data_IF_746142020956
#
_entry.id   IF_746142020956
#
_cell.length_a   1.000
_cell.length_b   1.000
_cell.length_c   1.000
_cell.angle_alpha   90.00
_cell.angle_beta   90.00
_cell.angle_gamma   90.00
#
_symmetry.space_group_name_H-M   'P 1'
#
loop_
_entity.id
_entity.type
_entity.pdbx_description
1 polymer ?
#
# COMPACT_ATOMS: atom_id res chain seq x y z
N UNK A 1 13.26 23.74 -1.74
CA UNK A 1 12.79 23.93 -0.96
C UNK A 1 11.91 22.51 -0.45
N UNK A 2 11.76 21.61 0.59
CA UNK A 2 10.82 20.80 1.27
C UNK A 2 9.98 21.97 1.54
N UNK A 3 8.48 21.35 1.16
CA UNK A 3 6.91 21.71 1.61
C UNK A 3 7.05 21.61 3.44
N UNK A 4 6.58 22.58 4.11
CA UNK A 4 6.76 22.50 5.64
C UNK A 4 5.03 21.93 5.80
N UNK A 5 4.86 21.25 6.75
CA UNK A 5 3.08 20.60 7.18
C UNK A 5 2.67 21.55 7.25
N UNK A 6 2.65 23.02 7.76
CA UNK A 6 1.74 23.90 7.24
C UNK A 6 1.25 24.67 6.21
N UNK A 7 2.11 24.12 5.41
CA UNK A 7 1.68 24.44 3.90
C UNK A 7 0.67 23.33 2.77
N UNK A 8 0.61 22.26 3.99
CA UNK A 8 -0.41 21.04 3.20
C UNK A 8 -1.37 21.44 3.66
N UNK A 9 -2.22 21.87 2.33
CA UNK A 9 -3.70 22.06 2.05
C UNK A 9 -4.63 20.70 1.39
N UNK A 10 -5.67 20.55 2.26
CA UNK A 10 -6.60 18.98 1.89
C UNK A 10 -7.87 19.83 1.21
N UNK A 11 -8.18 19.64 0.20
CA UNK A 11 -9.23 20.28 0.00
C UNK A 11 -10.66 19.88 0.48
N UNK A 12 -11.50 20.70 0.76
CA UNK A 12 -12.72 20.52 1.79
C UNK A 12 -13.47 18.99 1.10
N UNK A 13 -13.71 18.93 0.07
CA UNK A 13 -14.34 18.10 -0.67
C UNK A 13 -13.30 16.60 -0.59
N UNK A 14 -11.96 16.13 0.00
CA UNK A 14 -11.52 15.21 -0.19
C UNK A 14 -11.63 15.29 1.97
N UNK A 15 -12.06 15.56 2.61
CA UNK A 15 -11.79 15.98 3.77
C UNK A 15 -12.43 14.49 4.27
N UNK A 16 -13.67 14.63 4.16
CA UNK A 16 -14.78 13.49 4.78
C UNK A 16 -14.51 12.33 3.45
N UNK A 17 -14.05 12.14 2.54
CA UNK A 17 -13.50 11.10 1.61
C UNK A 17 -12.35 10.37 2.14
N UNK A 18 -11.26 10.82 2.41
CA UNK A 18 -9.79 10.13 2.35
C UNK A 18 -9.79 9.34 4.11
N UNK A 19 -9.70 8.00 3.91
CA UNK A 19 -9.86 7.36 5.07
C UNK A 19 -11.15 6.62 5.54
N UNK A 20 -12.14 6.86 4.14
CA UNK A 20 -13.53 6.90 4.26
C UNK A 20 -14.06 5.99 2.87
N UNK A 21 -13.59 6.68 2.01
CA UNK A 21 -14.30 6.77 0.52
C UNK A 21 -13.43 5.28 -0.30
N UNK A 22 -13.71 3.89 -0.19
CA UNK A 22 -13.09 2.79 -1.24
C UNK A 22 -12.84 3.11 -2.61
N UNK A 23 -13.41 4.42 -3.52
CA UNK A 23 -13.41 4.17 -4.46
C UNK A 23 -13.23 5.87 -4.76
N UNK A 24 -12.51 6.49 -3.88
CA UNK A 24 -11.47 7.53 -4.36
C UNK A 24 -10.87 7.73 -5.32
N UNK A 25 -11.21 8.55 -6.40
CA UNK A 25 -10.37 8.91 -7.32
C UNK A 25 -9.04 9.71 -7.48
N UNK A 26 -7.71 8.82 -7.80
CA UNK A 26 -6.45 9.34 -6.95
C UNK A 26 -5.76 9.61 -8.34
N UNK A 27 -6.27 9.02 -9.28
CA UNK A 27 -5.43 8.81 -11.06
C UNK A 27 -5.50 10.13 -11.73
N UNK A 28 -7.15 10.30 -11.58
CA UNK A 28 -7.61 10.88 -13.49
C UNK A 28 -7.52 12.37 -13.10
N UNK A 29 -7.05 13.08 -14.43
CA UNK A 29 -7.10 14.60 -14.43
C UNK A 29 -8.02 15.65 -13.67
N UNK A 30 -9.31 14.74 -13.36
CA UNK A 30 -10.04 15.50 -12.58
C UNK A 30 -9.84 15.12 -11.38
N UNK A 31 -9.25 14.21 -10.53
CA UNK A 31 -8.86 14.01 -9.49
C UNK A 31 -8.19 15.07 -8.54
N UNK A 32 -9.06 15.78 -7.77
CA UNK A 32 -8.68 16.83 -6.73
C UNK A 32 -7.38 16.30 -5.97
N UNK A 33 -7.21 15.09 -5.39
CA UNK A 33 -5.87 14.59 -5.05
C UNK A 33 -4.95 14.65 -5.57
N UNK A 34 -4.93 14.29 -7.25
CA UNK A 34 -3.19 14.69 -8.38
C UNK A 34 -3.36 16.02 -8.17
N UNK A 35 -4.21 16.90 -8.15
CA UNK A 35 -4.07 17.99 -8.26
C UNK A 35 -3.46 18.76 -7.05
N UNK A 36 -3.41 18.14 -6.00
CA UNK A 36 -2.57 18.59 -4.80
C UNK A 36 -1.09 18.94 -4.68
N UNK A 37 -0.19 20.14 -4.46
CA UNK A 37 0.67 20.39 -4.60
C UNK A 37 1.29 19.19 -3.48
N UNK A 38 0.83 18.27 -2.89
CA UNK A 38 1.48 17.36 -1.54
C UNK A 38 0.12 16.20 -1.95
N UNK A 39 0.06 15.46 -2.72
CA UNK A 39 -1.35 14.15 -2.22
C UNK A 39 -0.62 13.73 -1.60
N UNK A 40 0.60 12.72 -1.07
CA UNK A 40 0.59 11.99 0.06
C UNK A 40 0.60 12.63 1.72
N UNK A 41 0.92 14.33 1.49
CA UNK A 41 0.66 15.05 2.64
C UNK A 41 -0.97 15.34 3.13
N UNK A 42 -1.45 15.27 2.43
CA UNK A 42 -2.97 15.67 1.93
C UNK A 42 -3.09 14.33 2.76
N UNK A 43 -3.30 13.04 2.15
CA UNK A 43 -3.45 12.03 2.68
C UNK A 43 -3.32 11.72 3.87
N UNK A 44 -1.69 11.57 4.22
CA UNK A 44 -1.34 11.66 5.76
C UNK A 44 -2.13 12.27 6.98
N UNK A 45 -2.09 13.70 7.01
CA UNK A 45 -3.09 14.50 7.49
C UNK A 45 -4.57 13.97 7.82
N UNK A 46 -5.00 13.77 6.70
CA UNK A 46 -6.67 13.55 6.86
C UNK A 46 -6.44 12.02 7.11
N UNK A 47 -5.46 11.35 7.20
CA UNK A 47 -6.10 9.86 7.59
C UNK A 47 -5.69 9.89 9.16
N UNK A 48 -4.98 10.78 9.73
CA UNK A 48 -5.23 11.45 11.16
C UNK A 48 -6.02 11.59 11.72
N UNK A 49 -6.70 11.93 10.77
CA UNK A 49 -8.63 12.44 11.48
C UNK A 49 -9.14 11.47 11.39
N UNK A 50 -8.99 10.56 10.10
CA UNK A 50 -9.87 9.46 9.86
C UNK A 50 -9.32 8.51 11.14
N UNK A 51 -8.32 8.28 11.01
CA UNK A 51 -7.92 7.00 12.55
C UNK A 51 -8.20 7.44 13.61
N UNK A 52 -9.18 8.87 13.96
CA UNK A 52 -8.71 9.16 15.60
C UNK A 52 -7.78 9.50 15.94
N UNK A 53 -6.53 9.34 15.75
CA UNK A 53 -4.76 9.94 15.87
C UNK A 53 -4.77 10.65 16.14
N UNK A 54 -5.35 11.97 16.21
CA UNK A 54 -4.75 13.25 16.26
C UNK A 54 -5.07 13.68 17.88
N UNK A 55 -6.23 12.95 18.34
CA UNK A 55 -6.61 13.33 19.84
C UNK A 55 -5.57 12.42 20.61
N UNK A 56 -5.19 10.94 19.98
CA UNK A 56 -4.21 10.11 20.68
C UNK A 56 -2.93 10.30 20.74
N UNK A 57 -2.31 11.25 19.66
CA UNK A 57 -0.63 11.66 19.41
C UNK A 57 -0.61 12.75 20.38
N UNK A 58 0.95 13.02 20.62
CA UNK A 58 1.16 14.59 20.81
C UNK A 58 1.22 15.63 19.41
N UNK A 59 0.72 16.45 19.69
CA UNK A 59 0.51 17.67 18.46
C UNK A 59 2.13 17.61 17.93
N UNK A 60 3.41 17.35 18.17
CA UNK A 60 4.26 17.25 17.86
C UNK A 60 4.73 16.23 17.12
N UNK A 61 4.20 15.49 17.08
CA UNK A 61 3.78 13.77 16.07
C UNK A 61 3.55 13.83 15.32
N UNK A 62 1.95 14.79 15.16
CA UNK A 62 1.13 15.33 14.29
C UNK A 62 2.34 15.62 12.93
N UNK A 63 2.85 16.69 13.31
CA UNK A 63 4.14 18.00 12.55
C UNK A 63 4.82 17.35 12.24
N UNK A 64 5.78 15.95 12.80
CA UNK A 64 6.58 15.19 12.42
C UNK A 64 6.80 14.31 11.94
N UNK A 65 5.07 13.65 11.84
CA UNK A 65 4.67 12.47 10.61
C UNK A 65 4.15 13.26 9.44
N UNK A 66 3.50 14.12 9.66
CA UNK A 66 3.71 15.48 8.32
C UNK A 66 5.03 15.24 7.37
N UNK A 67 6.25 16.04 7.96
CA UNK A 67 7.21 16.48 7.99
C UNK A 67 8.01 15.16 7.48
N UNK A 68 8.25 13.94 7.97
CA UNK A 68 8.32 12.40 7.10
C UNK A 68 7.81 12.03 6.13
N UNK A 69 6.31 12.10 6.02
CA UNK A 69 5.68 12.14 4.52
C UNK A 69 6.08 12.55 3.74
N UNK A 70 6.04 14.49 3.92
CA UNK A 70 6.68 15.19 2.46
C UNK A 70 8.33 14.72 2.05
N UNK A 71 8.85 14.22 3.66
CA UNK A 71 10.60 13.92 2.56
C UNK A 71 10.18 12.41 1.77
N UNK A 72 9.04 11.29 2.39
CA UNK A 72 8.34 10.35 1.26
C UNK A 72 8.84 10.57 -0.01
N UNK A 73 7.28 11.61 -0.05
CA UNK A 73 6.41 11.86 -1.25
C UNK A 73 7.58 12.75 -2.15
N UNK A 74 8.78 13.53 -1.58
CA UNK A 74 9.54 13.76 -2.16
C UNK A 74 10.83 12.68 -3.31
N UNK A 75 10.83 11.18 -2.68
CA UNK A 75 11.59 10.47 -3.37
C UNK A 75 10.36 9.72 -4.27
N UNK A 76 9.59 9.77 -4.10
CA UNK A 76 8.84 9.25 -5.10
C UNK A 76 8.65 10.22 -6.42
N UNK A 77 8.60 9.38 -7.90
CA UNK A 77 8.42 9.99 -8.98
C UNK A 77 7.20 10.28 -9.71
N UNK A 78 6.68 11.38 -10.34
CA UNK A 78 5.58 11.61 -11.10
C UNK A 78 5.58 11.22 -11.65
N UNK A 79 5.18 10.21 -12.47
CA UNK A 79 4.72 9.33 -13.78
C UNK A 79 5.16 8.05 -13.17
N UNK A 80 4.40 7.43 -14.32
CA UNK A 80 3.90 5.94 -14.22
C UNK A 80 3.47 5.60 -13.39
N UNK A 81 3.54 3.80 -13.07
CA UNK A 81 2.63 3.31 -11.61
C UNK A 81 3.19 3.57 -10.51
N UNK A 82 4.42 3.08 -10.10
CA UNK A 82 5.30 3.24 -8.85
C UNK A 82 5.43 5.10 -8.81
N UNK A 83 4.33 5.74 -8.50
CA UNK A 83 4.48 7.49 -8.24
C UNK A 83 4.27 7.33 -6.91
N UNK A 84 4.00 9.15 -6.89
CA UNK A 84 3.69 9.37 -5.53
C UNK A 84 2.37 9.20 -5.28
N UNK A 85 1.46 9.10 -6.69
CA UNK A 85 -0.46 9.15 -6.54
C UNK A 85 -0.17 7.93 -6.01
N UNK A 86 0.61 6.68 -6.71
CA UNK A 86 0.38 5.60 -6.04
C UNK A 86 0.56 4.92 -4.50
N UNK A 87 1.69 5.86 -3.80
CA UNK A 87 2.02 5.96 -2.45
C UNK A 87 0.21 6.94 -1.91
N UNK A 88 -0.03 7.85 -2.32
CA UNK A 88 -1.14 8.41 -2.15
C UNK A 88 -2.23 7.73 -2.16
N UNK A 89 -2.92 6.55 -3.09
CA UNK A 89 -3.57 6.05 -3.55
C UNK A 89 -3.32 4.35 -2.53
N UNK A 90 -2.42 3.58 -2.32
CA UNK A 90 -2.02 2.84 -1.45
C UNK A 90 -2.25 3.24 0.11
N UNK A 91 -1.77 3.96 0.41
CA UNK A 91 -2.20 4.79 1.81
C UNK A 91 -3.69 5.57 2.30
N UNK A 92 -3.92 5.71 1.05
CA UNK A 92 -5.64 6.08 1.20
C UNK A 92 -6.27 4.77 1.08
N UNK A 93 -6.33 4.10 0.94
CA UNK A 93 -7.02 2.59 0.61
C UNK A 93 -6.81 1.58 2.38
N UNK A 94 -5.37 1.74 2.36
CA UNK A 94 -5.20 1.14 3.25
C UNK A 94 -5.85 1.75 4.51
N UNK A 95 -6.02 3.22 4.97
CA UNK A 95 -6.71 3.61 6.07
C UNK A 95 -8.36 3.34 5.87
N UNK A 96 -8.59 3.52 4.86
CA UNK A 96 -10.04 3.09 4.74
C UNK A 96 -10.44 2.16 5.36
N UNK A 97 -9.85 0.82 4.49
CA UNK A 97 -9.95 -0.98 4.49
C UNK A 97 -9.86 -0.49 6.61
N UNK A 98 -8.93 -0.26 6.74
CA UNK A 98 -8.54 -0.33 8.60
C UNK A 98 -9.85 0.13 9.36
N UNK A 99 -10.71 1.19 8.62
CA UNK A 99 -11.40 2.02 9.31
C UNK A 99 -12.81 1.03 8.99
N UNK A 100 -12.70 1.02 7.46
CA UNK A 100 -13.83 -0.16 7.44
C UNK A 100 -14.40 -1.48 7.74
N UNK A 101 -13.60 -1.96 7.98
CA UNK A 101 -13.61 -3.26 9.07
C UNK A 101 -13.68 -3.23 10.18
N UNK A 102 -13.53 -2.32 10.84
CA UNK A 102 -13.63 -1.99 12.36
C UNK A 102 -12.12 -2.33 13.25
N UNK A 103 -10.77 -2.58 12.53
CA UNK A 103 -9.97 -2.90 12.52
C UNK A 103 -9.21 -1.71 13.24
N UNK A 104 -8.90 -0.62 12.88
CA UNK A 104 -8.41 1.01 13.23
C UNK A 104 -8.81 1.00 14.75
N UNK A 105 -10.16 1.07 15.19
CA UNK A 105 -10.89 0.84 16.13
C UNK A 105 -10.54 0.30 17.17
N UNK A 106 -10.43 -1.28 16.73
CA UNK A 106 -9.83 -1.91 17.76
C UNK A 106 -8.55 -2.33 18.08
N UNK A 107 -7.66 -1.93 17.06
CA UNK A 107 -6.15 -1.44 17.78
C UNK A 107 -5.75 0.13 18.50
N UNK A 108 -6.65 1.06 18.28
CA UNK A 108 -6.88 2.49 19.37
C UNK A 108 -7.50 1.81 20.58
N UNK A 109 -8.01 0.94 20.93
CA UNK A 109 -8.33 0.16 22.24
C UNK A 109 -7.12 -0.35 22.92
N UNK A 110 -6.27 -0.71 22.16
CA UNK A 110 -5.02 -1.51 22.48
C UNK A 110 -3.24 -0.57 22.19
N UNK A 111 -3.11 -0.29 21.35
CA UNK A 111 -2.22 0.39 21.20
C UNK A 111 -2.17 1.13 19.75
N UNK A 112 -2.86 2.51 20.09
CA UNK A 112 -2.97 3.38 18.58
C UNK A 112 -1.59 3.69 17.67
N UNK A 113 -0.29 3.32 18.07
CA UNK A 113 0.90 3.39 17.43
C UNK A 113 1.08 2.24 16.23
N UNK A 114 0.20 1.06 16.24
CA UNK A 114 0.07 0.35 15.05
C UNK A 114 -1.00 0.95 14.09
N UNK A 115 -1.75 1.80 13.92
CA UNK A 115 -2.69 2.73 12.96
C UNK A 115 -1.44 3.59 12.34
N UNK A 116 -0.64 4.36 13.31
CA UNK A 116 0.77 5.22 12.58
C UNK A 116 1.58 4.36 12.16
N UNK A 117 1.82 2.66 12.27
CA UNK A 117 2.79 2.06 12.00
C UNK A 117 1.86 1.58 10.54
N UNK A 118 0.84 1.18 10.17
CA UNK A 118 0.28 1.15 8.59
C UNK A 118 0.41 2.55 8.11
N UNK A 119 -0.09 3.32 8.79
CA UNK A 119 0.15 4.45 7.91
C UNK A 119 1.24 4.73 7.33
N UNK A 120 2.20 4.76 8.15
CA UNK A 120 3.57 4.57 7.41
C UNK A 120 4.07 3.48 6.32
N UNK A 121 3.44 2.32 6.87
CA UNK A 121 3.86 1.13 5.87
C UNK A 121 3.48 1.44 4.69
N UNK A 122 1.86 1.92 4.43
CA UNK A 122 1.61 2.54 3.28
C UNK A 122 2.08 3.22 2.60
N UNK A 123 2.55 4.59 2.98
CA UNK A 123 3.24 5.85 2.61
C UNK A 123 4.56 5.30 2.34
N UNK A 124 5.47 4.33 2.61
CA UNK A 124 6.95 4.16 2.43
C UNK A 124 7.40 2.77 1.48
N UNK A 125 6.08 1.77 1.28
CA UNK A 125 6.32 0.56 0.68
C UNK A 125 7.04 0.60 -0.41
N UNK A 126 6.77 1.44 -1.29
CA UNK A 126 7.34 1.96 -2.43
C UNK A 126 8.23 2.95 -2.23
N UNK A 127 8.58 3.91 -1.63
CA UNK A 127 9.85 4.97 -1.55
C UNK A 127 11.08 4.44 -2.48
N UNK A 128 11.13 5.57 -3.29
CA UNK A 128 12.33 5.61 -4.14
C UNK A 128 12.21 3.74 -5.00
N UNK A 129 11.11 3.79 -5.46
CA UNK A 129 11.14 2.58 -6.39
C UNK A 129 12.04 2.69 -7.87
N UNK A 130 12.92 2.16 -8.02
CA UNK A 130 13.50 2.50 -9.82
C UNK A 130 12.45 2.27 -10.70
N UNK A 131 11.44 1.62 -10.47
CA UNK A 131 10.15 1.44 -11.63
C UNK A 131 10.39 0.32 -12.72
N UNK A 132 11.30 -0.32 -12.30
CA UNK A 132 11.81 -1.74 -12.27
C UNK A 132 11.83 -3.03 -11.90
N UNK A 133 11.13 -4.34 -12.01
CA UNK A 133 10.64 -5.05 -10.88
C UNK A 133 12.23 -5.70 -9.97
N UNK A 134 12.14 -6.25 -9.07
CA UNK A 134 13.18 -6.97 -9.00
C UNK A 134 14.25 -7.79 -9.30
N UNK A 135 13.41 -8.73 -10.52
CA UNK A 135 14.39 -9.55 -11.19
C UNK A 135 15.57 -9.10 -12.22
N UNK A 136 14.59 -8.03 -12.75
CA UNK A 136 15.72 -7.08 -13.71
C UNK A 136 16.93 -6.41 -12.81
N UNK A 137 16.72 -6.10 -11.21
CA UNK A 137 17.58 -5.58 -10.48
C UNK A 137 19.08 -6.43 -10.39
N UNK A 138 18.35 -7.84 -9.82
CA UNK A 138 19.25 -9.14 -9.65
C UNK A 138 19.88 -9.58 -10.98
N UNK A 139 19.10 -9.63 -12.13
CA UNK A 139 19.69 -10.02 -13.22
C UNK A 139 20.75 -8.86 -13.89
N UNK A 140 20.76 -7.36 -13.95
CA UNK A 140 21.64 -6.64 -13.62
C UNK A 140 22.70 -6.48 -12.96
N UNK A 141 22.75 -7.11 -11.98
CA UNK A 141 23.42 -7.25 -10.24
C UNK A 141 23.46 -5.93 -10.07
N UNK A 142 22.49 -4.84 -10.42
CA UNK A 142 22.57 -3.42 -9.36
C UNK A 142 22.77 -3.29 -7.89
N UNK A 143 24.03 -2.03 -7.83
CA UNK A 143 23.72 -2.00 -6.64
C UNK A 143 23.06 -2.19 -5.24
N UNK A 144 21.90 -2.24 -6.05
CA UNK A 144 20.53 -2.41 -4.90
C UNK A 144 20.56 -3.99 -4.83
N UNK A 145 20.47 -4.89 -5.72
CA UNK A 145 19.91 -6.23 -5.76
C UNK A 145 21.50 -6.43 -4.96
N UNK A 146 22.74 -6.16 -5.19
CA UNK A 146 24.15 -6.73 -4.00
C UNK A 146 23.83 -6.22 -3.10
N UNK A 147 23.24 -4.84 -2.79
CA UNK A 147 23.36 -4.76 -1.48
C UNK A 147 21.82 -5.48 -0.50
N UNK A 148 20.81 -6.65 -0.80
CA UNK A 148 20.26 -6.95 -0.46
C UNK A 148 20.10 -8.58 -0.46
N UNK A 149 21.19 -8.65 -1.69
CA UNK A 149 21.32 -10.32 -1.65
C UNK A 149 20.29 -10.96 -2.34
N UNK A 150 19.54 -9.99 -3.25
CA UNK A 150 18.70 -10.60 -4.26
C UNK A 150 17.30 -10.91 -3.61
N UNK A 151 17.79 -10.14 -2.17
CA UNK A 151 16.05 -10.40 -1.53
C UNK A 151 14.86 -9.72 -1.19
N UNK A 152 13.67 -9.62 -1.96
CA UNK A 152 12.98 -8.03 -1.79
C UNK A 152 13.49 -6.89 -2.11
N UNK A 153 14.43 -6.78 -2.96
CA UNK A 153 15.24 -6.05 -3.42
C UNK A 153 14.43 -4.52 -3.54
N UNK A 154 13.79 -4.19 -4.06
CA UNK A 154 12.51 -2.92 -3.89
C UNK A 154 12.19 -2.73 -2.45
N UNK A 155 11.96 -3.51 -2.12
CA UNK A 155 10.97 -3.93 -0.60
C UNK A 155 12.02 -3.26 0.53
N UNK A 156 13.32 -3.72 0.25
CA UNK A 156 14.41 -3.49 1.51
C UNK A 156 14.69 -2.53 0.88
N UNK A 157 14.82 -1.65 0.01
CA UNK A 157 15.70 -0.33 -0.57
C UNK A 157 14.43 0.70 0.12
N UNK A 158 13.28 0.33 -0.02
CA UNK A 158 12.12 1.64 0.45
C UNK A 158 12.25 1.24 2.17
N UNK A 159 12.67 0.10 2.67
CA UNK A 159 12.39 0.46 4.08
C UNK A 159 13.70 0.70 4.43
N UNK A 160 14.94 0.62 3.95
CA UNK A 160 16.11 1.10 4.24
C UNK A 160 16.14 2.56 4.34
N UNK A 161 15.89 2.99 2.63
CA UNK A 161 16.30 4.39 2.80
C UNK A 161 14.91 5.25 3.92
N UNK A 162 13.86 4.67 4.06
CA UNK A 162 12.82 5.43 4.79
C UNK A 162 13.06 5.61 6.59
N UNK A 163 14.04 4.17 6.86
CA UNK A 163 14.27 4.47 8.49
C UNK A 163 15.48 5.21 8.26
N UNK A 164 16.39 5.33 7.28
CA UNK A 164 17.81 6.43 7.77
C UNK A 164 17.08 7.79 7.72
N UNK A 165 15.83 8.07 7.16
CA UNK A 165 15.33 9.40 7.20
C UNK A 165 15.01 9.23 8.85
N UNK A 166 14.18 8.50 9.39
CA UNK A 166 13.81 8.41 10.70
C UNK A 166 14.89 8.39 11.75
N UNK A 167 16.25 8.01 11.70
CA UNK A 167 17.18 7.80 12.04
C UNK A 167 18.28 8.71 12.18
N UNK A 168 18.70 9.41 10.94
CA UNK A 168 19.41 10.87 10.82
C UNK A 168 18.39 12.12 10.98
N UNK A 169 17.38 12.25 10.61
CA UNK A 169 16.62 13.53 9.68
C UNK A 169 15.87 13.74 10.92
N UNK A 170 14.49 12.98 11.27
CA UNK A 170 13.46 13.06 11.79
C UNK A 170 13.27 11.78 12.81
N UNK A 171 13.10 12.91 14.00
CA UNK A 171 12.82 12.28 15.13
C UNK A 171 11.51 11.97 15.79
N UNK A 172 10.72 10.88 14.70
CA UNK A 172 9.74 10.22 15.21
C UNK A 172 9.56 9.63 16.36
N UNK A 173 10.40 8.84 16.87
CA UNK A 173 10.60 8.02 17.75
C UNK A 173 10.57 8.49 19.21
N UNK A 174 11.44 9.48 19.00
CA UNK A 174 11.27 10.45 20.29
C UNK A 174 10.03 11.61 20.82
N UNK A 175 9.32 11.76 19.77
CA UNK A 175 8.57 12.24 19.87
C UNK A 175 6.98 11.33 20.05
N UNK A 176 6.96 10.26 18.94
CA UNK A 176 5.48 9.41 19.25
C UNK A 176 5.76 8.62 20.69
N UNK A 177 7.15 7.94 21.26
CA UNK A 177 7.19 7.31 22.51
C UNK A 177 7.99 7.75 23.68
N UNK A 178 8.08 9.36 23.56
CA UNK A 178 9.19 9.65 24.60
C UNK A 178 10.15 9.10 25.43
N UNK A 179 9.70 9.17 26.41
CA UNK A 179 10.50 8.44 27.86
C UNK A 179 10.00 6.85 27.55
N UNK A 180 8.94 6.77 26.76
CA UNK A 180 8.88 5.28 26.97
C UNK A 180 9.66 4.26 27.58
N UNK A 181 10.03 3.81 28.75
CA UNK A 181 10.92 2.43 29.19
C UNK A 181 10.49 1.14 27.98
N UNK A 182 9.86 1.27 27.42
CA UNK A 182 9.16 -0.09 27.12
C UNK A 182 9.77 -0.17 25.15
N UNK A 183 11.41 -0.29 25.35
CA UNK A 183 11.88 -0.70 24.11
C UNK A 183 10.57 -1.82 23.15
N UNK A 184 10.12 -2.35 23.68
CA UNK A 184 9.26 -3.17 23.01
C UNK A 184 8.44 -3.11 22.34
N UNK A 185 7.62 -1.13 22.77
CA UNK A 185 6.27 -1.13 21.73
C UNK A 185 7.24 0.03 20.75
N UNK A 186 8.12 0.54 20.40
CA UNK A 186 9.11 0.82 19.38
C UNK A 186 9.53 -0.37 18.65
N UNK A 187 10.13 -1.42 18.94
CA UNK A 187 10.30 -2.85 18.26
C UNK A 187 9.19 -3.40 17.44
N UNK A 188 8.04 -3.22 18.39
CA UNK A 188 6.45 -3.82 17.91
C UNK A 188 6.10 -2.89 16.82
N UNK A 189 5.97 -1.62 16.58
CA UNK A 189 5.78 -0.46 16.23
C UNK A 189 7.22 -0.62 14.80
N UNK A 190 8.38 -0.82 14.95
CA UNK A 190 9.31 -1.00 13.78
C UNK A 190 9.24 -2.60 12.76
N UNK A 191 9.00 -3.18 13.97
CA UNK A 191 8.59 -4.84 13.01
C UNK A 191 7.76 -4.63 12.57
N UNK A 192 5.96 -4.04 12.81
CA UNK A 192 5.08 -4.20 11.95
C UNK A 192 5.16 -3.28 10.35
N UNK A 193 5.60 -2.32 10.74
CA UNK A 193 6.18 -1.36 9.53
C UNK A 193 6.96 -2.35 8.48
N UNK A 194 8.03 -2.86 8.75
CA UNK A 194 9.05 -3.77 8.54
C UNK A 194 8.41 -4.99 7.81
N UNK A 195 7.71 -5.80 8.44
CA UNK A 195 6.73 -6.64 7.85
C UNK A 195 5.74 -6.51 6.97
N UNK A 196 4.73 -5.39 7.30
CA UNK A 196 3.38 -5.12 6.15
C UNK A 196 4.32 -4.17 5.05
N UNK A 197 5.75 -3.79 5.00
CA UNK A 197 6.18 -3.58 3.89
C UNK A 197 6.84 -4.96 2.97
N UNK A 198 7.35 -5.41 3.38
CA UNK A 198 8.04 -7.28 2.92
C UNK A 198 7.03 -8.00 2.59
N UNK A 199 5.40 -7.23 3.07
CA UNK A 199 4.61 -8.27 2.42
C UNK A 199 4.18 -8.26 1.40
N UNK A 200 4.42 -6.76 0.37
CA UNK A 200 3.96 -6.21 -1.11
C UNK A 200 4.57 -7.00 -1.55
N UNK A 201 6.01 -7.58 -1.59
CA UNK A 201 6.81 -8.70 -2.22
C UNK A 201 5.49 -9.52 -2.69
N UNK A 202 5.32 -9.88 -4.34
CA UNK A 202 4.44 -10.34 -5.10
C UNK A 202 4.98 -12.12 -5.04
N UNK A 203 6.45 -12.31 -4.88
CA UNK A 203 7.25 -13.39 -4.47
C UNK A 203 6.20 -13.98 -3.45
N UNK A 204 5.72 -13.37 -2.28
CA UNK A 204 5.19 -13.64 -0.82
C UNK A 204 3.44 -14.61 -1.05
N UNK A 205 3.22 -13.52 -2.17
CA UNK A 205 1.60 -13.34 -2.56
C UNK A 205 0.74 -14.63 -2.09
N UNK A 206 1.23 -15.75 -2.81
CA UNK A 206 0.53 -17.27 -2.65
C UNK A 206 0.64 -17.60 -1.23
N UNK A 207 2.05 -17.28 -0.18
CA UNK A 207 2.08 -18.05 1.12
C UNK A 207 1.69 -17.10 1.91
N UNK A 208 1.63 -15.43 1.55
CA UNK A 208 0.76 -14.99 2.77
C UNK A 208 -1.29 -15.32 2.44
N UNK A 209 -1.22 -15.30 1.66
CA UNK A 209 -2.59 -15.62 0.85
C UNK A 209 -3.29 -16.93 1.63
N UNK A 210 -2.90 -17.74 1.70
CA UNK A 210 -2.78 -19.34 1.76
C UNK A 210 -2.74 -19.62 3.11
N UNK A 211 -1.76 -19.02 4.13
CA UNK A 211 -1.64 -18.40 5.66
C UNK A 211 -2.57 -18.11 5.85
N UNK A 212 -3.49 -16.83 5.41
CA UNK A 212 -4.36 -16.15 6.12
C UNK A 212 -5.48 -16.51 5.97
N UNK A 213 -5.62 -17.46 5.02
CA UNK A 213 -7.06 -18.16 4.09
C UNK A 213 -7.46 -19.52 5.48
N UNK A 214 -6.32 -19.92 6.00
CA UNK A 214 -6.36 -21.43 6.91
C UNK A 214 -6.12 -20.78 7.97
N UNK A 215 -5.18 -19.79 8.41
CA UNK A 215 -5.43 -19.83 10.00
C UNK A 215 -6.81 -18.01 10.25
N UNK A 216 -7.03 -17.97 9.20
CA UNK A 216 -7.99 -16.54 9.99
C UNK A 216 -9.19 -17.00 9.15
N UNK A 217 -8.91 -16.88 7.73
CA UNK A 217 -10.37 -16.74 7.11
C UNK A 217 -11.52 -17.90 7.48
N UNK A 218 -10.62 -19.42 7.46
CA UNK A 218 -11.88 -20.32 7.64
C UNK A 218 -11.70 -20.79 9.28
N UNK A 219 -11.09 -20.33 10.32
CA UNK A 219 -11.05 -20.35 11.38
C UNK A 219 -12.35 -20.19 12.08
N UNK A 220 -12.98 -21.08 12.42
CA UNK A 220 -14.27 -20.85 12.94
C UNK A 220 -14.31 -20.60 14.42
N UNK A 221 -13.09 -20.10 15.23
CA UNK A 221 -13.42 -19.44 16.13
C UNK A 221 -13.81 -17.81 15.69
N UNK A 222 -13.17 -17.02 14.53
CA UNK A 222 -13.89 -15.91 14.61
C UNK A 222 -14.76 -15.96 13.33
N UNK A 223 -15.78 -17.06 12.93
CA UNK A 223 -16.83 -17.10 12.39
C UNK A 223 -18.14 -15.74 13.37
N UNK A 224 -18.69 -15.30 11.96
CA UNK A 224 -19.97 -14.17 12.98
C UNK A 224 -19.51 -13.18 13.96
N UNK A 225 -18.22 -13.29 14.30
CA UNK A 225 -17.59 -12.41 15.49
C UNK A 225 -17.33 -10.83 15.15
N UNK A 226 -17.63 -9.72 15.69
CA UNK A 226 -17.40 -8.56 15.52
C UNK A 226 -15.65 -8.57 15.22
N UNK A 227 -15.61 -6.99 14.46
CA UNK A 227 -13.88 -7.00 14.66
C UNK A 227 -13.25 -7.02 15.81
N UNK A 228 -13.26 -5.99 16.88
CA UNK A 228 -13.08 -5.45 18.02
C UNK A 228 -12.81 -7.37 19.07
N UNK A 229 -13.40 -8.12 18.93
CA UNK A 229 -13.55 -9.27 19.55
C UNK A 229 -12.48 -10.32 18.87
N UNK A 230 -12.84 -10.48 17.66
CA UNK A 230 -12.16 -11.04 16.60
C UNK A 230 -10.36 -10.54 17.35
N UNK A 231 -10.20 -9.21 16.95
CA UNK A 231 -8.59 -8.54 16.87
C UNK A 231 -8.32 -8.94 18.13
N UNK A 232 -8.79 -9.07 19.58
CA UNK A 232 -8.53 -8.81 21.03
C UNK A 232 -7.98 -10.52 21.04
N UNK A 233 -9.07 -11.57 20.62
CA UNK A 233 -8.64 -12.78 20.80
C UNK A 233 -7.75 -13.69 19.83
N UNK A 234 -7.05 -12.78 18.73
CA UNK A 234 -6.11 -13.10 17.93
C UNK A 234 -4.64 -13.09 18.20
N UNK A 235 -3.36 -13.72 18.31
CA UNK A 235 -2.07 -14.08 18.80
C UNK A 235 -1.75 -12.65 17.83
N UNK A 236 -0.39 -12.12 18.08
CA UNK A 236 0.35 -11.11 17.45
C UNK A 236 1.01 -11.87 16.02
N UNK A 237 1.02 -12.67 15.72
CA UNK A 237 1.45 -13.19 14.41
C UNK A 237 -0.23 -13.10 13.52
N UNK A 238 -1.33 -13.39 14.01
CA UNK A 238 -2.31 -13.92 12.94
C UNK A 238 -2.93 -12.27 13.12
N UNK A 239 -2.14 -11.04 14.16
CA UNK A 239 -2.54 -9.85 13.76
C UNK A 239 -2.01 -8.86 12.96
N UNK A 240 -0.58 -9.36 12.66
CA UNK A 240 0.50 -9.02 11.53
C UNK A 240 0.20 -9.64 10.62
N UNK A 241 -0.32 -11.07 10.33
CA UNK A 241 -0.43 -11.50 8.95
C UNK A 241 -2.21 -10.97 8.52
N UNK A 242 -3.30 -10.29 9.51
CA UNK A 242 -3.99 -9.59 9.03
C UNK A 242 -3.52 -8.22 8.47
N UNK A 243 -3.08 -7.29 8.88
CA UNK A 243 -2.44 -6.17 8.79
C UNK A 243 -1.41 -6.19 7.16
N UNK A 244 -0.83 -7.46 7.28
CA UNK A 244 0.21 -7.41 5.54
C UNK A 244 -1.29 -8.21 4.70
N UNK A 245 -2.54 -8.46 4.86
CA UNK A 245 -3.51 -8.94 4.00
C UNK A 245 -3.96 -7.68 3.92
N UNK A 246 -4.46 -6.84 4.75
CA UNK A 246 -4.73 -5.52 4.62
C UNK A 246 -4.15 -4.49 3.82
N UNK A 247 -2.56 -4.50 3.62
CA UNK A 247 -2.00 -3.68 2.86
C UNK A 247 -1.47 -4.17 1.22
N UNK A 248 -2.03 -5.39 1.54
CA UNK A 248 -1.60 -6.11 -0.28
C UNK A 248 -3.47 -5.55 -0.91
N UNK A 249 -4.16 -6.26 0.06
CA UNK A 249 -5.59 -5.80 -0.66
C UNK A 249 -5.48 -4.28 -1.16
N UNK A 250 -4.92 -3.06 -0.39
CA UNK A 250 -5.23 -1.58 -0.50
C UNK A 250 -3.59 -1.76 -2.20
N UNK A 251 -2.71 -2.31 -2.02
CA UNK A 251 -1.99 -2.25 -3.29
C UNK A 251 -2.54 -2.41 -4.63
N UNK A 252 -3.00 -3.67 -4.34
CA UNK A 252 -4.15 -4.41 -5.60
C UNK A 252 -5.02 -3.15 -5.41
N UNK A 253 -5.55 -2.52 -4.80
CA UNK A 253 -6.45 -1.57 -4.87
C UNK A 253 -7.05 -1.24 -6.36
N UNK A 254 -6.42 -1.14 -7.36
CA UNK A 254 -6.73 0.00 -8.49
C UNK A 254 -7.51 -1.58 -9.25
N UNK A 255 -7.72 -2.44 -9.01
CA UNK A 255 -8.26 -3.58 -9.83
C UNK A 255 -9.98 -3.66 -8.98
N UNK A 256 -10.23 -2.52 -7.95
CA UNK A 256 -11.73 -3.16 -6.99
C UNK A 256 -11.82 -1.00 -7.55
N UNK A 257 -11.22 -0.58 -8.24
CA UNK A 257 -11.86 0.90 -8.50
C UNK A 257 -12.51 0.90 -9.82
N UNK A 258 -13.88 1.79 -9.89
CA UNK A 258 -14.85 2.17 -11.15
C UNK A 258 -13.84 1.75 -12.36
N UNK A 259 -14.13 1.22 -13.49
CA UNK A 259 -13.27 1.12 -14.83
C UNK A 259 -12.52 1.86 -15.09
N UNK A 260 -13.30 2.87 -15.36
CA UNK A 260 -12.76 4.27 -16.08
C UNK A 260 -11.01 4.27 -15.33
N UNK A 261 -11.28 4.42 -14.07
CA UNK A 261 -9.96 4.68 -13.20
C UNK A 261 -9.18 3.74 -13.24
N UNK A 262 -9.45 2.30 -12.96
CA UNK A 262 -8.52 0.90 -12.74
C UNK A 262 -7.81 1.19 -13.94
N UNK A 263 -8.59 0.79 -15.19
CA UNK A 263 -7.72 1.18 -16.78
C UNK A 263 -7.01 2.45 -16.84
N UNK A 264 -6.45 3.60 -15.99
CA UNK A 264 -5.44 4.72 -16.26
C UNK A 264 -4.56 3.96 -15.29
N UNK A 265 -5.06 3.20 -14.47
CA UNK A 265 -3.51 2.40 -13.36
C UNK A 265 -3.04 1.15 -14.25
N UNK A 266 -3.45 0.17 -15.01
CA UNK A 266 -3.38 0.07 -15.82
C UNK A 266 -2.55 0.08 -16.58
N UNK A 267 -2.97 1.14 -17.88
CA UNK A 267 -2.13 2.22 -18.40
C UNK A 267 -1.01 2.70 -17.41
N UNK A 268 -0.76 3.10 -16.68
CA UNK A 268 0.50 3.69 -16.22
C UNK A 268 1.42 2.22 -16.01
N UNK A 269 1.03 1.02 -15.53
CA UNK A 269 1.87 -0.15 -15.29
C UNK A 269 2.31 -0.33 -16.43
N UNK A 270 1.42 -0.65 -17.53
CA UNK A 270 2.04 -1.14 -19.41
C UNK A 270 3.52 -0.31 -19.33
N UNK A 271 3.39 1.51 -19.19
CA UNK A 271 3.74 2.26 -19.72
C UNK A 271 5.35 2.09 -19.01
N UNK A 272 5.29 1.87 -17.70
CA UNK A 272 6.29 1.44 -17.54
C UNK A 272 7.39 0.01 -17.49
N UNK A 273 6.19 -1.03 -17.63
CA UNK A 273 6.59 -2.58 -18.36
C UNK A 273 7.05 -2.17 -19.57
N UNK A 274 6.78 -1.26 -20.37
CA UNK A 274 7.47 -1.35 -21.37
C UNK A 274 8.65 -1.08 -21.63
N UNK A 275 8.98 0.25 -20.47
CA UNK A 275 9.92 0.87 -20.11
C UNK A 275 11.27 0.10 -20.02
N UNK A 276 10.50 -0.74 -19.14
CA UNK A 276 11.39 -1.85 -18.93
C UNK A 276 11.87 -3.15 -19.67
N UNK A 277 11.15 -3.44 -20.80
CA UNK A 277 11.29 -4.00 -21.58
C UNK A 277 12.13 -3.48 -22.90
N UNK A 278 12.24 -2.25 -22.95
CA UNK A 278 13.15 -1.47 -24.25
C UNK A 278 14.44 -1.45 -23.25
N UNK A 279 14.68 -1.12 -22.00
CA UNK A 279 16.27 -1.24 -21.75
C UNK A 279 16.41 -2.28 -21.39
N UNK A 280 15.58 -3.87 -21.25
CA UNK A 280 16.46 -5.06 -21.53
C UNK A 280 16.63 -5.14 -22.92
N UNK A 281 15.73 -4.92 -23.95
CA UNK A 281 16.16 -5.07 -25.64
C UNK A 281 17.65 -4.54 -25.44
N UNK A 282 17.24 -2.73 -25.06
CA UNK A 282 19.18 -2.50 -25.46
C UNK A 282 20.37 -2.84 -24.70
N UNK A 283 19.86 -3.72 -23.57
CA UNK A 283 21.15 -4.42 -22.98
C UNK A 283 21.40 -5.65 -23.18
N UNK A 284 20.15 -6.24 -24.41
CA UNK A 284 20.60 -7.20 -24.96
C UNK A 284 20.57 -8.65 -24.16
N UNK A 285 19.02 -8.16 -23.43
CA UNK A 285 18.51 -8.68 -22.25
C UNK A 285 17.39 -10.02 -22.80
N UNK A 286 16.96 -10.83 -22.60
CA UNK A 286 15.28 -11.26 -23.07
C UNK A 286 14.51 -10.70 -22.57
N UNK A 287 13.60 -9.56 -22.72
CA UNK A 287 12.55 -9.18 -23.18
C UNK A 287 11.50 -10.02 -22.14
N UNK A 288 11.05 -9.51 -21.09
CA UNK A 288 10.94 -10.26 -19.63
C UNK A 288 8.92 -10.37 -20.41
N UNK A 289 8.13 -11.17 -19.82
CA UNK A 289 6.81 -11.38 -20.05
C UNK A 289 5.68 -10.43 -20.07
N UNK A 290 5.23 -9.61 -21.13
CA UNK A 290 4.47 -8.12 -21.16
C UNK A 290 5.02 -7.35 -21.25
N UNK A 291 6.24 -7.56 -21.02
CA UNK A 291 6.85 -6.10 -21.07
C UNK A 291 7.95 -5.70 -22.90
N UNK A 292 7.34 -6.20 -24.07
CA UNK A 292 7.78 -6.04 -25.17
C UNK A 292 6.26 -4.99 -25.52
N UNK A 293 6.39 -3.93 -26.18
CA UNK A 293 5.76 -2.88 -26.32
C UNK A 293 4.99 -3.45 -27.52
N UNK A 294 5.93 -4.14 -28.60
CA UNK A 294 5.47 -4.46 -29.90
C UNK A 294 4.45 -5.66 -29.60
N UNK A 295 4.14 -6.23 -28.34
CA UNK A 295 3.09 -7.07 -28.56
C UNK A 295 1.89 -6.84 -27.67
N UNK A 296 0.79 -7.57 -26.99
CA UNK A 296 0.11 -7.06 -25.94
C UNK A 296 1.02 -7.21 -24.93
N UNK A 297 0.92 -5.96 -23.83
CA UNK A 297 0.95 -5.81 -22.63
C UNK A 297 0.25 -6.20 -20.96
N UNK A 298 0.42 -5.81 -20.49
CA UNK A 298 -0.65 -5.71 -19.17
C UNK A 298 -2.03 -5.41 -19.07
N UNK A 299 -2.23 -4.20 -20.59
CA UNK A 299 -3.63 -3.83 -20.58
C UNK A 299 -4.22 -4.61 -21.16
N UNK A 300 -3.93 -5.53 -21.77
CA UNK A 300 -4.45 -6.82 -22.79
C UNK A 300 -5.72 -7.05 -21.76
N UNK A 301 -6.84 -7.68 -22.37
CA UNK A 301 -7.57 -8.47 -21.75
C UNK A 301 -7.33 -9.71 -21.54
N UNK A 302 -6.70 -10.21 -22.32
CA UNK A 302 -6.40 -11.41 -21.83
C UNK A 302 -5.23 -11.34 -20.48
N UNK A 303 -4.42 -10.88 -20.61
CA UNK A 303 -3.49 -10.55 -19.22
C UNK A 303 -3.99 -10.13 -17.86
N UNK A 304 -5.02 -9.46 -18.02
CA UNK A 304 -6.19 -8.43 -17.13
C UNK A 304 -6.58 -9.84 -16.80
N UNK A 305 -7.72 -10.92 -17.08
CA UNK A 305 -7.84 -11.77 -17.00
C UNK A 305 -7.43 -12.76 -16.34
N UNK A 306 -6.58 -13.21 -16.81
CA UNK A 306 -5.54 -14.09 -15.64
C UNK A 306 -5.05 -13.78 -14.72
N UNK A 307 -4.75 -12.34 -14.59
CA UNK A 307 -4.43 -11.52 -13.26
C UNK A 307 -5.62 -11.38 -12.41
N UNK A 308 -6.55 -11.26 -12.83
CA UNK A 308 -7.43 -11.72 -11.57
C UNK A 308 -7.71 -12.71 -11.31
N UNK A 309 -7.91 -13.73 -11.87
CA UNK A 309 -8.28 -14.98 -11.81
C UNK A 309 -7.55 -15.77 -10.75
N UNK A 310 -5.78 -15.13 -10.37
CA UNK A 310 -4.95 -16.16 -10.15
C UNK A 310 -4.87 -14.76 -9.17
N UNK A 311 -4.44 -13.99 -8.85
CA UNK A 311 -4.15 -12.97 -7.75
C UNK A 311 -5.46 -12.09 -7.42
N UNK A 312 -6.06 -11.41 -8.06
CA UNK A 312 -6.90 -10.61 -7.53
C UNK A 312 -7.77 -10.92 -7.11
N UNK A 313 -9.17 -11.89 -7.21
CA UNK A 313 -10.19 -12.50 -6.81
C UNK A 313 -9.96 -13.13 -5.48
N UNK A 314 -8.77 -13.99 -5.77
CA UNK A 314 -8.60 -14.86 -4.75
C UNK A 314 -8.12 -14.20 -3.07
N UNK A 315 -7.16 -12.94 -3.50
CA UNK A 315 -7.05 -12.08 -2.31
C UNK A 315 -8.55 -11.55 -1.81
N UNK A 316 -9.46 -11.02 -2.81
CA UNK A 316 -10.21 -10.35 -1.70
C UNK A 316 -11.88 -10.81 -1.80
N UNK A 317 -11.77 -12.14 -2.46
CA UNK A 317 -12.22 -13.50 -1.62
C UNK A 317 -12.24 -13.82 -0.34
N UNK A 318 -10.62 -13.74 -0.14
CA UNK A 318 -10.55 -14.15 0.96
C UNK A 318 -10.18 -13.05 2.15
N UNK A 319 -10.14 -11.74 1.84
CA UNK A 319 -10.36 -11.26 2.80
C UNK A 319 -11.93 -10.69 2.89
N UNK A 320 -12.65 -10.69 1.96
CA UNK A 320 -14.34 -10.50 2.28
C UNK A 320 -15.04 -11.60 2.93
N UNK A 321 -14.28 -12.85 3.20
CA UNK A 321 -15.10 -13.78 3.78
C UNK A 321 -14.37 -13.27 5.41
N UNK A 322 -13.64 -12.75 5.48
CA UNK A 322 -13.78 -12.28 7.30
C UNK A 322 -13.70 -10.83 7.61
N UNK A 323 -14.26 -9.80 6.43
CA UNK A 323 -14.57 -8.54 6.26
C UNK A 323 -15.53 -8.32 5.89
N UNK A 324 -17.29 -8.74 5.74
CA UNK A 324 -17.94 -8.73 5.20
C UNK A 324 -18.26 -7.14 4.62
N UNK A 325 -18.04 -6.21 5.11
CA UNK A 325 -17.85 -4.77 5.29
C UNK A 325 -17.37 -4.01 4.08
N UNK A 326 -16.57 -4.91 3.40
CA UNK A 326 -16.10 -4.70 2.19
C UNK A 326 -16.45 -5.29 1.53
N UNK A 327 -17.69 -6.01 1.11
CA UNK A 327 -17.88 -6.80 -0.20
C UNK A 327 -18.41 -5.61 -1.33
N UNK A 328 -18.33 -4.73 -1.35
CA UNK A 328 -18.31 -3.96 -2.39
C UNK A 328 -17.07 -3.55 -3.53
N UNK A 329 -16.01 -4.11 -2.32
CA UNK A 329 -14.89 -4.06 -3.58
C UNK A 329 -14.68 -5.18 -4.11
N UNK A 330 -15.42 -6.66 -3.72
CA UNK A 330 -14.91 -7.53 -4.46
C UNK A 330 -16.06 -7.52 -5.40
N UNK A 331 -17.19 -7.03 -4.88
CA UNK A 331 -18.50 -6.94 -6.35
C UNK A 331 -17.49 -6.24 -7.20
N UNK A 332 -16.64 -4.78 -7.24
CA UNK A 332 -16.52 -4.29 -8.10
C UNK A 332 -15.23 -4.99 -8.85
N UNK A 333 -14.80 -5.65 -8.39
CA UNK A 333 -13.30 -6.67 -8.82
C UNK A 333 -13.93 -7.75 -9.80
N UNK A 334 -15.29 -8.28 -9.32
CA UNK A 334 -16.02 -9.49 -10.42
C UNK A 334 -16.64 -8.37 -11.50
N UNK A 335 -16.87 -7.18 -11.12
CA UNK A 335 -17.25 -5.88 -12.31
C UNK A 335 -16.53 -6.07 -13.55
N UNK A 336 -15.16 -5.40 -12.72
CA UNK A 336 -14.13 -4.71 -13.78
C UNK A 336 -13.29 -6.42 -14.64
N UNK A 337 -13.51 -7.57 -13.96
CA UNK A 337 -12.81 -8.81 -14.19
C UNK A 337 -13.98 -8.92 -15.65
N UNK A 338 -15.28 -8.60 -15.30
CA UNK A 338 -16.42 -9.15 -16.42
C UNK A 338 -16.11 -8.15 -17.67
N UNK A 339 -15.91 -6.63 -17.36
CA UNK A 339 -14.86 -5.86 -18.62
C UNK A 339 -14.21 -6.65 -19.03
N UNK A 340 -12.90 -7.19 -18.52
CA UNK A 340 -11.62 -7.63 -19.13
C UNK A 340 -12.06 -8.67 -20.20
N UNK A 341 -13.08 -9.37 -19.76
CA UNK A 341 -13.37 -10.92 -20.47
C UNK A 341 -14.10 -10.17 -21.66
N UNK A 342 -14.97 -9.53 -21.63
CA UNK A 342 -15.96 -8.45 -22.99
C UNK A 342 -14.59 -7.72 -24.02
N UNK A 343 -13.30 -7.44 -23.40
CA UNK A 343 -12.15 -6.77 -24.33
C UNK A 343 -11.79 -7.78 -24.59
N UNK A 344 -12.23 -7.62 -26.47
CA UNK A 344 -11.95 -8.68 -26.82
C UNK A 344 -10.31 -7.96 -27.24
N UNK A 345 -9.18 -8.73 -27.90
CA UNK A 345 -7.70 -8.61 -28.70
C UNK A 345 -7.07 -8.26 -27.15
#
# INVERSE_FOLDING_TARGET
MVMKPCEISVPQELQSRIGSDFFLDTVSDESLLARCQSPMGAICLQSLEALGLSSLMPTKGVDKLAEFVLHIEGGYPDTLYHCKLHGADVTHRLVTILNRTGIAQAINEQDWVLNVAMLIAGAVHDYRHPQVNNNFLVQQESSMALQFNDQAVAENFALRESRKLLCEQIDLRGVLFGNDSHKDRWRKFGSTVIQSVLATDMSQHFQILGRFTTIIAENPKYKNKCTSVMWKEMSDEQRLLTLQMAIKVADLGHNSLPIELSKQWVQRLQDEFFRQGDEEARLGMRISPLMDRRKPGVFSGQAQVGFFEIIVIPLYEAWVQMFPQCQCLLDQVKANYNYWKSVKY
#
